data_IF_704677884722
#
_entry.id   IF_704677884722
#
_cell.length_a   1.000
_cell.length_b   1.000
_cell.length_c   1.000
_cell.angle_alpha   90.00
_cell.angle_beta   90.00
_cell.angle_gamma   90.00
#
_symmetry.space_group_name_H-M   'P 1'
#
loop_
_entity.id
_entity.type
_entity.pdbx_description
1 polymer ?
#
# COMPACT_ATOMS: atom_id res chain seq x y z
N UNK A 1 -0.54 13.98 -23.66
CA UNK A 1 -1.02 12.70 -24.28
C UNK A 1 -0.32 12.85 -25.48
N UNK A 2 -0.40 11.47 -26.43
CA UNK A 2 -0.07 11.21 -27.48
C UNK A 2 -1.21 11.77 -28.66
N UNK A 3 -1.00 12.57 -29.14
CA UNK A 3 -1.99 13.07 -29.88
C UNK A 3 -2.77 12.29 -31.18
N UNK A 4 -1.87 10.73 -31.22
CA UNK A 4 -2.10 10.27 -32.43
C UNK A 4 -2.32 8.73 -31.93
N UNK A 5 -2.81 7.92 -31.80
CA UNK A 5 -3.23 6.71 -31.51
C UNK A 5 -2.82 5.61 -32.83
N UNK A 6 -1.78 4.64 -32.86
CA UNK A 6 -1.84 3.64 -33.96
C UNK A 6 -2.66 2.56 -33.39
N UNK A 7 -3.40 1.87 -34.32
CA UNK A 7 -4.44 1.29 -34.05
C UNK A 7 -4.08 0.27 -35.04
N UNK A 8 -3.67 -1.01 -34.63
CA UNK A 8 -3.99 -2.33 -35.27
C UNK A 8 -4.78 -3.67 -34.92
N UNK A 9 -5.82 -3.23 -36.01
CA UNK A 9 -7.24 -4.56 -35.80
C UNK A 9 -5.98 -5.89 -36.45
N UNK A 10 -6.38 -6.77 -36.20
CA UNK A 10 -6.32 -8.02 -36.30
C UNK A 10 -6.82 -8.32 -38.07
N UNK A 11 -5.38 -8.87 -38.82
CA UNK A 11 -5.33 -8.95 -40.17
C UNK A 11 -5.81 -7.68 -41.04
N UNK A 12 -5.79 -6.93 -40.60
CA UNK A 12 -5.83 -5.40 -41.27
C UNK A 12 -5.02 -4.01 -41.48
N UNK A 13 -5.03 -3.47 -42.15
CA UNK A 13 -4.38 -2.17 -42.24
C UNK A 13 -4.38 -1.25 -40.72
N UNK A 14 -3.22 -1.10 -40.34
CA UNK A 14 -2.99 -0.07 -39.54
C UNK A 14 -3.92 1.38 -39.16
N UNK A 15 -4.58 1.71 -38.71
CA UNK A 15 -5.06 3.25 -38.60
C UNK A 15 -4.44 3.92 -37.62
N UNK A 16 -4.17 5.02 -38.20
CA UNK A 16 -3.63 6.17 -36.93
C UNK A 16 -5.02 7.25 -37.09
N UNK A 17 -5.34 7.00 -35.90
CA UNK A 17 -6.66 8.31 -35.30
C UNK A 17 -6.13 9.08 -33.97
N UNK A 18 -6.72 10.58 -33.99
CA UNK A 18 -6.89 11.30 -33.01
C UNK A 18 -7.69 11.72 -32.04
N UNK A 19 -8.32 10.30 -31.38
CA UNK A 19 -9.29 10.05 -30.32
C UNK A 19 -9.05 11.33 -29.24
N UNK A 20 -10.60 11.05 -28.18
CA UNK A 20 -10.29 12.20 -27.34
C UNK A 20 -10.72 10.89 -26.12
N UNK A 21 -9.40 10.30 -25.42
CA UNK A 21 -9.72 9.22 -24.34
C UNK A 21 -10.18 9.52 -22.92
N UNK A 22 -11.62 8.71 -22.77
CA UNK A 22 -12.22 8.22 -21.27
C UNK A 22 -12.26 7.27 -20.97
N UNK A 23 -11.09 7.12 -20.02
CA UNK A 23 -10.96 5.32 -19.38
C UNK A 23 -11.80 5.56 -18.34
N UNK A 24 -12.72 4.76 -18.31
CA UNK A 24 -13.03 4.02 -16.48
C UNK A 24 -12.50 2.73 -16.20
N UNK A 25 -12.81 2.73 -14.67
CA UNK A 25 -11.47 1.33 -14.42
C UNK A 25 -12.57 0.65 -13.28
N UNK A 26 -13.29 -0.37 -13.32
CA UNK A 26 -13.63 -0.87 -11.83
C UNK A 26 -13.33 -1.70 -11.43
N UNK A 27 -12.71 -2.11 -10.17
CA UNK A 27 -11.82 -2.82 -9.67
C UNK A 27 -12.58 -3.33 -8.01
N UNK A 28 -12.72 -4.40 -7.46
CA UNK A 28 -12.98 -5.03 -6.36
C UNK A 28 -12.01 -4.06 -5.42
N UNK A 29 -11.90 -3.61 -3.77
CA UNK A 29 -11.21 -2.91 -2.98
C UNK A 29 -10.31 -3.84 -2.25
N UNK A 30 -10.27 -5.16 -2.39
CA UNK A 30 -9.22 -5.69 -2.11
C UNK A 30 -7.63 -5.64 -2.91
N UNK A 31 -6.75 -5.57 -1.75
CA UNK A 31 -5.36 -4.77 -2.11
C UNK A 31 -4.62 -5.60 -3.13
N UNK A 32 -4.96 -6.84 -3.57
CA UNK A 32 -4.27 -7.66 -4.84
C UNK A 32 -4.85 -6.88 -6.11
N UNK A 33 -5.85 -6.90 -6.33
CA UNK A 33 -7.29 -6.22 -6.85
C UNK A 33 -6.49 -4.78 -7.42
N UNK A 34 -6.17 -3.60 -6.70
CA UNK A 34 -6.24 -3.07 -5.99
C UNK A 34 -4.93 -2.14 -7.11
N UNK A 35 -3.95 -3.13 -7.26
CA UNK A 35 -2.38 -3.43 -7.49
C UNK A 35 -2.71 -3.02 -9.10
N UNK A 36 -3.60 -2.85 -9.91
CA UNK A 36 -4.36 -2.87 -11.68
C UNK A 36 -4.05 -0.82 -11.59
N UNK A 37 -4.11 -0.78 -10.42
CA UNK A 37 -4.65 0.90 -10.82
C UNK A 37 -2.77 1.49 -10.97
N UNK A 38 -2.61 2.09 -11.75
CA UNK A 38 -1.59 3.45 -11.60
C UNK A 38 -1.01 3.58 -10.46
N UNK A 39 0.04 3.97 -10.65
CA UNK A 39 0.70 4.16 -8.97
C UNK A 39 0.48 5.74 -9.20
N UNK A 40 0.05 6.17 -8.05
CA UNK A 40 -0.01 7.61 -8.05
C UNK A 40 0.88 8.38 -7.79
N UNK A 41 2.19 8.51 -8.96
CA UNK A 41 3.28 9.43 -9.13
C UNK A 41 2.62 10.49 -9.14
N UNK A 42 3.44 11.87 -9.12
CA UNK A 42 3.13 13.23 -9.74
C UNK A 42 3.23 13.25 -11.38
N UNK A 43 3.39 12.30 -11.94
CA UNK A 43 2.75 12.56 -13.76
C UNK A 43 1.36 11.66 -13.80
N UNK A 44 0.62 10.83 -12.86
CA UNK A 44 -0.27 10.27 -12.75
C UNK A 44 -1.09 10.89 -12.23
N UNK A 45 -1.23 11.23 -11.03
CA UNK A 45 -1.81 11.47 -9.95
C UNK A 45 -2.94 12.95 -10.49
N UNK A 46 -2.61 13.62 -11.06
CA UNK A 46 -3.58 14.76 -11.04
C UNK A 46 -4.40 14.35 -12.82
N UNK A 47 -4.25 13.11 -12.86
CA UNK A 47 -5.10 12.93 -14.38
C UNK A 47 -6.12 12.06 -14.05
N UNK A 48 -6.49 11.28 -12.89
CA UNK A 48 -6.88 10.16 -12.29
C UNK A 48 -8.46 10.84 -11.04
N UNK A 49 -9.65 10.02 -11.14
CA UNK A 49 -10.42 10.39 -10.11
C UNK A 49 -10.68 9.03 -9.75
N UNK A 50 -9.80 8.64 -8.71
CA UNK A 50 -10.40 7.31 -7.67
C UNK A 50 -11.94 7.60 -6.78
N UNK A 51 -12.39 6.67 -6.87
CA UNK A 51 -13.79 6.55 -6.16
C UNK A 51 -13.82 5.27 -5.11
N UNK A 52 -14.26 5.50 -4.07
CA UNK A 52 -14.35 3.76 -3.74
C UNK A 52 -16.41 4.01 -2.84
N UNK A 53 -16.71 2.99 -3.89
CA UNK A 53 -18.45 2.93 -4.07
C UNK A 53 -18.37 1.94 -2.91
N UNK A 54 -19.96 1.88 -1.77
CA UNK A 54 -20.51 1.52 -1.14
C UNK A 54 -21.89 1.12 -1.78
N UNK A 55 -21.66 -0.45 -1.77
CA UNK A 55 -23.27 -1.29 -1.84
C UNK A 55 -23.82 -0.39 -1.28
N UNK A 56 -25.51 0.47 -1.76
CA UNK A 56 -26.73 1.17 -1.80
C UNK A 56 -27.72 -0.09 -2.01
N UNK A 57 -28.60 0.00 -1.26
CA UNK A 57 -29.95 -0.37 -1.23
C UNK A 57 -30.48 0.05 -2.45
N UNK A 58 -30.91 -1.42 -3.42
CA UNK A 58 -31.55 -0.98 -4.52
C UNK A 58 -32.99 0.00 -4.44
N UNK A 59 -33.03 0.77 -5.55
CA UNK A 59 -34.35 1.39 -5.61
C UNK A 59 -35.57 0.75 -6.12
N UNK A 60 -35.48 -0.31 -6.41
CA UNK A 60 -36.11 -1.44 -6.95
C UNK A 60 -36.04 -2.54 -6.66
N UNK A 61 -36.79 -4.28 -6.53
CA UNK A 61 -36.84 -5.17 -6.26
C UNK A 61 -35.70 -5.75 -7.43
N UNK A 62 -34.75 -6.89 -7.42
CA UNK A 62 -33.52 -6.80 -8.17
C UNK A 62 -33.44 -8.61 -8.05
N UNK A 63 -33.87 -8.97 -7.07
CA UNK A 63 -33.71 -10.47 -6.80
C UNK A 63 -33.98 -11.70 -7.92
N UNK A 64 -35.00 -11.37 -8.99
CA UNK A 64 -35.25 -12.28 -9.74
C UNK A 64 -35.26 -11.56 -11.17
N UNK A 65 -35.24 -12.61 -12.23
CA UNK A 65 -34.60 -12.42 -13.86
C UNK A 65 -35.78 -11.22 -14.19
N UNK A 66 -36.99 -11.01 -14.12
CA UNK A 66 -37.88 -10.73 -14.24
C UNK A 66 -37.43 -9.09 -13.55
N UNK A 67 -37.73 -8.99 -12.16
CA UNK A 67 -37.08 -7.67 -11.48
C UNK A 67 -36.00 -7.01 -12.06
N UNK A 68 -34.99 -8.08 -12.25
CA UNK A 68 -33.85 -7.34 -13.14
C UNK A 68 -33.75 -6.85 -14.68
N UNK A 69 -34.74 -7.36 -15.19
CA UNK A 69 -35.44 -6.99 -16.65
C UNK A 69 -36.27 -5.56 -16.42
N UNK A 70 -37.04 -5.72 -15.22
CA UNK A 70 -37.82 -4.20 -15.57
C UNK A 70 -36.91 -2.69 -14.33
N UNK A 71 -35.61 -3.32 -13.82
CA UNK A 71 -34.95 -2.32 -12.92
C UNK A 71 -33.93 -1.55 -14.25
N UNK A 72 -33.49 -2.55 -15.58
CA UNK A 72 -32.75 -2.67 -16.69
C UNK A 72 -33.33 -1.89 -17.24
N UNK A 73 -34.80 -1.77 -17.88
CA UNK A 73 -35.74 -1.29 -18.31
C UNK A 73 -35.67 0.20 -17.93
N UNK A 74 -36.38 0.36 -16.66
CA UNK A 74 -36.43 1.78 -16.09
C UNK A 74 -35.04 2.36 -16.13
N UNK A 75 -33.89 1.87 -15.94
CA UNK A 75 -32.42 2.66 -16.01
C UNK A 75 -32.37 3.13 -17.44
N UNK A 76 -32.52 2.25 -18.45
CA UNK A 76 -32.33 2.69 -19.30
C UNK A 76 -33.30 3.89 -20.13
N UNK A 77 -34.53 3.54 -19.82
CA UNK A 77 -35.31 4.64 -19.80
C UNK A 77 -35.14 6.26 -19.38
N UNK A 78 -34.31 5.97 -18.59
CA UNK A 78 -34.19 7.37 -17.50
C UNK A 78 -32.44 7.98 -17.85
N UNK A 79 -32.19 7.23 -18.66
CA UNK A 79 -30.40 8.04 -19.25
C UNK A 79 -30.71 8.98 -20.72
N UNK A 80 -32.03 9.20 -21.27
CA UNK A 80 -32.37 10.40 -21.50
C UNK A 80 -32.45 11.76 -20.97
N UNK A 81 -32.73 11.57 -19.89
CA UNK A 81 -32.82 12.82 -18.78
C UNK A 81 -31.57 12.71 -17.99
N UNK A 82 -31.13 11.88 -17.74
CA UNK A 82 -29.81 11.77 -16.66
C UNK A 82 -28.89 12.47 -18.28
N UNK A 83 -28.65 12.09 -19.03
CA UNK A 83 -27.95 13.57 -20.47
C UNK A 83 -28.57 14.31 -20.59
N UNK A 84 -29.81 15.16 -20.66
CA UNK A 84 -30.09 16.49 -20.62
C UNK A 84 -30.15 16.93 -18.99
N UNK A 85 -30.01 16.48 -17.95
CA UNK A 85 -29.45 16.96 -16.66
C UNK A 85 -27.52 17.29 -17.07
N UNK A 86 -27.06 16.52 -17.59
CA UNK A 86 -25.49 17.00 -17.83
C UNK A 86 -25.52 17.68 -18.85
N UNK A 87 -26.31 17.80 -19.73
CA UNK A 87 -26.23 19.16 -20.62
C UNK A 87 -26.28 20.40 -20.45
N UNK A 88 -27.11 20.70 -18.63
CA UNK A 88 -27.59 21.71 -18.43
C UNK A 88 -26.68 22.06 -16.99
N UNK A 89 -25.55 20.61 -16.84
CA UNK A 89 -24.80 20.57 -15.67
C UNK A 89 -23.51 21.82 -15.83
N UNK A 90 -23.53 22.94 -15.07
CA UNK A 90 -22.25 23.49 -15.12
C UNK A 90 -21.25 23.18 -14.28
N UNK A 91 -20.22 22.63 -14.67
CA UNK A 91 -18.90 22.48 -13.61
C UNK A 91 -18.43 23.09 -12.02
N UNK A 92 -19.03 23.07 -11.11
CA UNK A 92 -18.68 24.42 -9.70
C UNK A 92 -17.01 24.59 -9.86
N UNK A 93 -17.20 26.09 -9.91
CA UNK A 93 -15.51 26.32 -9.28
C UNK A 93 -14.76 25.72 -9.07
N UNK A 94 -14.88 25.18 -7.52
CA UNK A 94 -14.52 24.22 -6.89
C UNK A 94 -13.61 22.94 -7.61
N UNK A 95 -14.09 22.62 -8.22
CA UNK A 95 -14.24 21.33 -9.36
C UNK A 95 -13.31 21.96 -10.46
N UNK A 96 -13.47 22.45 -10.95
CA UNK A 96 -13.10 23.11 -11.98
C UNK A 96 -11.54 22.87 -11.96
N UNK A 97 -10.49 22.57 -12.84
CA UNK A 97 -8.81 22.72 -12.91
C UNK A 97 -8.86 23.43 -14.84
N UNK A 98 -7.62 23.90 -14.90
CA UNK A 98 -7.48 24.52 -16.34
C UNK A 98 -6.99 22.99 -17.45
N UNK A 99 -6.68 22.36 -16.28
CA UNK A 99 -5.56 21.41 -17.45
C UNK A 99 -6.65 20.41 -18.33
N UNK A 100 -7.70 19.88 -17.60
CA UNK A 100 -8.65 18.78 -17.85
C UNK A 100 -9.72 19.19 -17.39
N UNK A 101 -10.01 20.19 -17.04
CA UNK A 101 -11.57 20.79 -16.98
C UNK A 101 -12.19 20.02 -15.37
N UNK A 102 -11.56 19.01 -15.09
CA UNK A 102 -12.12 18.74 -13.61
C UNK A 102 -11.14 18.32 -12.57
N UNK A 103 -10.84 18.90 -11.29
CA UNK A 103 -10.19 18.46 -10.64
C UNK A 103 -10.24 16.79 -9.93
N UNK A 104 -8.56 16.66 -9.82
CA UNK A 104 -8.88 15.13 -9.38
C UNK A 104 -9.03 15.14 -8.25
N UNK A 105 -9.55 13.69 -7.70
CA UNK A 105 -9.86 13.24 -6.59
C UNK A 105 -9.52 12.13 -6.06
N UNK A 106 -8.65 11.81 -5.36
CA UNK A 106 -8.52 10.40 -4.05
C UNK A 106 -9.00 10.01 -3.30
N UNK A 107 -9.78 9.20 -2.84
CA UNK A 107 -10.05 8.44 -2.14
C UNK A 107 -8.88 8.03 -0.72
N UNK A 108 -9.28 8.57 0.45
CA UNK A 108 -7.93 8.75 1.03
C UNK A 108 -7.80 6.97 1.41
N UNK A 109 -8.78 6.03 1.97
CA UNK A 109 -8.85 4.86 2.03
C UNK A 109 -8.42 4.05 1.11
N UNK A 110 -8.56 3.98 -0.30
CA UNK A 110 -7.17 3.72 -1.28
C UNK A 110 -6.32 4.16 -1.67
N UNK A 111 -6.35 5.40 -1.40
CA UNK A 111 -4.48 6.13 -1.27
C UNK A 111 -4.05 5.13 -0.42
N UNK A 112 -4.46 5.04 0.86
CA UNK A 112 -3.62 4.51 2.34
C UNK A 112 -3.60 3.16 1.71
N UNK A 113 -4.44 1.90 1.18
CA UNK A 113 -3.91 1.03 0.82
C UNK A 113 -3.32 0.83 -0.49
N UNK A 114 -3.48 1.99 -1.30
CA UNK A 114 -2.00 1.74 -2.36
C UNK A 114 -0.45 2.43 -1.99
N UNK A 115 -0.43 3.12 -1.33
CA UNK A 115 0.46 3.58 -1.07
C UNK A 115 0.88 2.29 0.10
N UNK A 116 0.23 1.93 0.85
CA UNK A 116 0.98 0.71 2.06
C UNK A 116 1.18 -0.80 1.16
N UNK A 117 0.89 -1.09 0.05
CA UNK A 117 1.23 -1.72 -0.82
C UNK A 117 2.08 -1.86 -2.03
N UNK A 118 2.92 -0.20 -1.82
CA UNK A 118 3.41 -0.15 -2.35
C UNK A 118 5.21 -1.18 -2.61
N UNK A 119 6.01 -1.10 -3.74
CA UNK A 119 6.80 -1.85 -3.46
C UNK A 119 8.28 -1.69 -2.47
N UNK A 120 8.47 -0.02 -2.59
CA UNK A 120 9.42 0.48 -1.38
C UNK A 120 8.75 0.12 -0.20
N UNK A 121 7.87 -0.02 0.58
CA UNK A 121 6.63 0.08 1.84
C UNK A 121 7.55 -1.63 1.93
N UNK A 122 7.12 -2.25 0.85
CA UNK A 122 7.13 -4.08 1.44
C UNK A 122 8.46 -3.87 1.64
N UNK A 123 9.43 -3.00 0.78
CA UNK A 123 11.19 -3.53 1.20
C UNK A 123 11.25 -2.98 2.60
N UNK A 124 10.63 -2.11 3.05
CA UNK A 124 10.84 -1.38 4.32
C UNK A 124 10.92 -2.47 5.07
N UNK A 125 9.58 -3.18 5.18
CA UNK A 125 9.44 -3.96 6.11
C UNK A 125 10.17 -5.09 6.07
N UNK A 126 10.84 -5.79 4.73
CA UNK A 126 11.85 -6.79 4.62
C UNK A 126 13.14 -6.14 5.42
N UNK A 127 13.33 -5.26 4.80
CA UNK A 127 14.77 -4.76 6.09
C UNK A 127 14.16 -4.51 7.37
N UNK A 128 13.18 -4.14 7.86
CA UNK A 128 12.97 -4.38 9.31
C UNK A 128 13.04 -5.68 10.16
N UNK A 129 12.45 -7.01 8.93
CA UNK A 129 12.35 -7.97 9.75
C UNK A 129 13.18 -8.75 9.47
N UNK A 130 14.34 -8.36 8.51
CA UNK A 130 15.69 -9.35 8.86
C UNK A 130 16.92 -8.31 9.23
N UNK A 131 16.89 -7.32 9.29
CA UNK A 131 17.91 -6.40 9.54
C UNK A 131 17.98 -5.96 11.33
N UNK A 132 16.60 -5.22 11.23
CA UNK A 132 16.32 -4.78 12.64
C UNK A 132 15.77 -5.49 13.50
N UNK A 133 15.28 -6.49 13.05
CA UNK A 133 14.37 -7.97 14.22
C UNK A 133 14.57 -7.84 15.73
N UNK A 134 16.21 -7.34 16.53
CA UNK A 134 16.59 -6.64 17.39
C UNK A 134 16.81 -6.02 17.96
N UNK A 135 16.06 -4.73 17.39
CA UNK A 135 16.19 -3.65 17.59
C UNK A 135 15.89 -2.68 18.90
N UNK A 136 15.07 -3.81 19.67
CA UNK A 136 14.52 -3.63 21.03
C UNK A 136 14.56 -4.46 21.92
N UNK A 137 15.63 -5.59 21.87
CA UNK A 137 15.99 -6.81 22.64
C UNK A 137 17.21 -6.13 23.66
N UNK A 138 16.77 -6.27 25.23
CA UNK A 138 17.54 -5.95 26.18
C UNK A 138 17.75 -7.58 26.46
N UNK A 139 18.18 -8.40 25.54
CA UNK A 139 18.77 -9.79 26.18
C UNK A 139 20.24 -9.53 26.43
N UNK A 140 20.80 -10.25 27.66
CA UNK A 140 21.76 -9.73 28.37
C UNK A 140 23.00 -10.54 27.13
N UNK A 141 23.94 -9.41 26.63
CA UNK A 141 24.57 -9.78 25.60
C UNK A 141 24.35 -9.52 24.11
N UNK A 142 23.37 -8.56 23.71
CA UNK A 142 23.33 -8.56 22.54
C UNK A 142 22.56 -6.82 22.65
N UNK A 143 23.85 -5.89 21.82
CA UNK A 143 23.62 -4.58 21.74
C UNK A 143 22.68 -4.53 20.84
N UNK A 144 21.49 -3.52 21.25
CA UNK A 144 20.37 -3.00 20.18
C UNK A 144 21.30 -2.60 18.92
N UNK A 145 20.36 -3.02 17.60
CA UNK A 145 21.06 -3.09 16.41
C UNK A 145 20.91 -0.97 16.27
N UNK A 146 22.10 -0.69 16.26
CA UNK A 146 21.77 0.59 15.25
C UNK A 146 21.57 0.75 13.89
N UNK A 147 21.68 2.62 13.49
CA UNK A 147 21.27 2.53 11.99
C UNK A 147 21.95 1.65 11.24
N UNK A 148 21.32 1.06 9.77
CA UNK A 148 22.31 0.65 9.02
C UNK A 148 23.10 1.11 8.22
N UNK A 149 24.36 1.54 8.12
CA UNK A 149 24.89 2.69 6.98
C UNK A 149 25.64 1.73 5.87
N UNK A 150 25.19 1.47 4.73
CA UNK A 150 25.63 0.65 3.53
C UNK A 150 24.73 1.10 2.43
N UNK A 151 25.79 1.01 1.28
CA UNK A 151 25.61 1.50 -0.08
C UNK A 151 24.58 0.02 -0.34
N UNK A 152 23.69 0.75 -1.48
CA UNK A 152 22.28 0.05 -1.92
C UNK A 152 22.92 -1.45 -2.25
N UNK A 153 23.95 -1.85 -3.20
CA UNK A 153 24.10 -3.35 -2.89
C UNK A 153 24.61 -3.98 -2.18
N UNK A 154 25.10 -3.54 -1.10
CA UNK A 154 25.56 -4.37 0.29
C UNK A 154 24.25 -4.89 0.80
N UNK A 155 22.90 -3.83 0.83
CA UNK A 155 21.48 -3.51 1.81
C UNK A 155 21.03 -4.87 0.93
N UNK A 156 21.24 -4.77 -0.43
CA UNK A 156 20.69 -6.15 -1.38
C UNK A 156 20.97 -7.53 -0.88
N UNK A 157 22.40 -7.78 -1.00
CA UNK A 157 22.94 -8.75 -0.49
C UNK A 157 22.86 -9.58 0.57
N UNK A 158 22.74 -8.33 1.39
CA UNK A 158 22.38 -8.95 2.64
C UNK A 158 21.09 -9.38 2.48
N UNK A 159 19.96 -8.88 2.13
CA UNK A 159 18.39 -9.34 2.47
C UNK A 159 18.08 -10.82 1.50
N UNK A 160 19.41 -10.99 0.35
CA UNK A 160 19.28 -11.93 -1.40
C UNK A 160 19.74 -13.25 -0.47
N UNK A 161 21.16 -12.97 0.78
CA UNK A 161 21.94 -14.22 1.32
C UNK A 161 20.80 -15.67 1.88
N UNK A 162 21.08 -16.62 1.52
CA UNK A 162 20.46 -18.04 1.75
C UNK A 162 19.90 -18.31 3.35
N UNK A 163 20.70 -17.40 4.22
CA UNK A 163 20.25 -17.50 5.81
C UNK A 163 19.32 -16.04 6.08
N UNK A 164 18.91 -15.41 5.08
CA UNK A 164 18.57 -14.48 5.27
C UNK A 164 16.46 -15.08 5.37
N UNK A 165 16.26 -14.37 6.61
CA UNK A 165 14.48 -15.44 6.83
C UNK A 165 13.53 -14.75 5.76
N UNK A 166 13.86 -13.67 4.92
CA UNK A 166 13.27 -12.45 3.94
C UNK A 166 13.81 -13.01 2.48
N UNK A 167 14.86 -14.02 2.37
CA UNK A 167 15.62 -13.74 1.25
C UNK A 167 14.63 -14.52 0.01
N UNK A 168 13.51 -15.11 0.22
CA UNK A 168 12.43 -15.72 -0.43
C UNK A 168 12.10 -14.54 -1.38
N UNK A 169 11.27 -14.03 -0.48
CA UNK A 169 10.58 -12.37 -0.43
C UNK A 169 11.24 -11.37 -1.44
N UNK A 170 12.68 -10.80 -0.59
CA UNK A 170 13.65 -9.77 -1.45
C UNK A 170 13.38 -10.33 -2.60
N UNK A 171 14.18 -11.61 -3.16
CA UNK A 171 14.19 -12.07 -4.32
C UNK A 171 13.80 -11.98 -5.35
N UNK A 172 12.10 -12.06 -5.05
CA UNK A 172 11.11 -11.76 -5.82
C UNK A 172 11.05 -9.77 -5.85
N UNK A 173 11.55 -9.46 -4.84
CA UNK A 173 11.01 -8.30 -4.98
C UNK A 173 12.02 -7.26 -5.91
N UNK A 174 13.42 -7.57 -5.60
CA UNK A 174 14.35 -6.82 -6.25
C UNK A 174 15.18 -8.13 -7.41
N UNK A 175 14.37 -8.51 -8.34
CA UNK A 175 14.35 -8.84 -9.76
C UNK A 175 15.02 -8.69 -10.60
N UNK A 176 14.92 -7.30 -10.57
CA UNK A 176 15.99 -6.46 -11.31
C UNK A 176 16.94 -5.89 -10.62
N UNK A 177 18.23 -5.44 -11.22
CA UNK A 177 19.47 -5.11 -10.80
C UNK A 177 19.58 -3.73 -10.35
N UNK A 178 18.31 -2.90 -10.20
CA UNK A 178 18.24 -1.59 -9.92
C UNK A 178 17.24 -1.15 -8.77
N UNK A 179 16.67 -2.06 -8.25
CA UNK A 179 15.14 -1.80 -7.94
C UNK A 179 15.82 -1.33 -5.84
N UNK A 180 16.77 -1.65 -5.39
CA UNK A 180 17.23 -1.15 -3.97
C UNK A 180 17.47 0.03 -3.67
N UNK A 181 18.27 0.81 -4.95
CA UNK A 181 18.60 2.22 -4.69
C UNK A 181 17.71 2.78 -4.82
N UNK A 182 16.69 2.54 -5.79
CA UNK A 182 15.34 3.01 -6.12
C UNK A 182 14.20 3.32 -5.50
N UNK A 183 14.37 2.13 -4.60
CA UNK A 183 13.26 1.86 -3.46
C UNK A 183 13.64 2.72 -1.93
N UNK A 184 14.81 2.76 -2.08
CA UNK A 184 15.63 3.83 -1.14
C UNK A 184 15.33 5.45 -1.21
N UNK A 185 15.21 5.32 -2.28
CA UNK A 185 15.36 6.89 -2.63
C UNK A 185 13.90 7.25 -2.79
N UNK A 186 12.87 6.54 -3.38
CA UNK A 186 11.66 6.69 -2.81
C UNK A 186 11.11 6.71 -1.55
N UNK A 187 11.52 5.81 -0.44
CA UNK A 187 11.40 6.32 0.97
C UNK A 187 11.77 7.22 1.07
N UNK A 188 12.92 7.62 0.63
CA UNK A 188 13.55 8.82 1.10
C UNK A 188 12.87 10.35 0.43
N UNK A 189 12.10 10.70 -0.29
CA UNK A 189 11.37 11.27 -1.23
C UNK A 189 9.64 11.07 -0.55
N UNK A 190 9.31 10.65 0.55
CA UNK A 190 7.76 9.95 0.73
C UNK A 190 8.16 10.72 2.06
N UNK A 191 9.46 10.65 2.57
CA UNK A 191 10.07 11.43 3.86
C UNK A 191 9.93 12.81 3.95
N UNK A 192 10.29 13.57 2.76
CA UNK A 192 10.53 14.66 2.42
C UNK A 192 10.04 15.81 3.78
N UNK A 193 10.61 16.13 4.13
CA UNK A 193 10.01 17.33 5.06
C UNK A 193 9.48 17.23 6.23
N UNK A 194 9.72 15.71 7.07
CA UNK A 194 9.11 15.00 8.29
C UNK A 194 10.43 14.92 8.61
N UNK A 195 10.73 14.20 10.06
CA UNK A 195 11.74 13.43 10.45
C UNK A 195 11.80 12.05 9.71
N UNK A 196 12.55 11.68 9.06
CA UNK A 196 12.55 10.58 8.75
C UNK A 196 13.40 9.17 8.87
N UNK A 197 13.57 7.78 8.47
CA UNK A 197 14.14 6.77 8.94
C UNK A 197 15.08 6.50 8.13
N UNK A 198 15.20 7.47 6.54
CA UNK A 198 16.35 7.00 5.28
C UNK A 198 16.71 8.10 5.22
N UNK A 199 18.39 8.26 5.11
CA UNK A 199 19.47 8.99 4.90
C UNK A 199 19.90 8.55 3.72
N UNK A 200 20.98 9.79 3.01
CA UNK A 200 21.74 9.39 2.39
C UNK A 200 22.75 10.47 2.43
N UNK A 201 23.70 10.03 2.30
CA UNK A 201 25.07 11.37 1.86
C UNK A 201 25.84 10.28 0.69
N UNK A 202 26.76 11.00 0.04
CA UNK A 202 27.99 10.80 -1.14
C UNK A 202 28.88 10.63 -0.03
N UNK A 203 29.54 9.40 -0.26
CA UNK A 203 30.98 9.18 -0.13
C UNK A 203 31.78 8.45 -0.61
N UNK A 204 33.26 9.03 -1.01
CA UNK A 204 34.27 9.02 -2.75
C UNK A 204 33.15 8.12 -3.58
N UNK A 205 32.31 8.90 -4.20
CA UNK A 205 31.55 8.75 -5.37
C UNK A 205 30.65 8.12 -5.02
N UNK A 206 30.20 7.30 -3.84
CA UNK A 206 29.25 6.43 -3.92
C UNK A 206 27.99 6.87 -3.18
N UNK A 207 26.96 6.35 -2.89
CA UNK A 207 25.73 6.99 -1.91
C UNK A 207 25.74 5.85 -0.64
N UNK A 208 25.96 6.87 0.54
CA UNK A 208 25.81 5.21 1.54
C UNK A 208 24.27 6.02 1.63
N UNK A 209 23.88 4.68 2.35
CA UNK A 209 21.91 5.03 3.25
C UNK A 209 22.21 4.62 4.15
N UNK A 210 21.81 5.46 4.89
CA UNK A 210 21.33 5.37 6.53
C UNK A 210 20.03 4.99 6.75
N UNK A 211 19.67 3.88 7.19
CA UNK A 211 18.74 3.65 7.78
C UNK A 211 18.63 3.65 9.27
N UNK A 212 17.56 4.08 9.65
CA UNK A 212 17.17 4.34 11.27
C UNK A 212 16.46 2.89 11.29
N UNK A 213 16.74 2.29 12.94
CA UNK A 213 15.78 0.93 13.56
C UNK A 213 14.06 1.66 13.15
N UNK A 214 13.10 1.12 13.27
CA UNK A 214 11.98 1.44 13.19
C UNK A 214 11.33 2.51 14.91
N UNK A 215 10.40 3.51 14.88
CA UNK A 215 9.82 3.69 16.11
C UNK A 215 9.80 2.32 16.95
N UNK A 216 10.08 2.67 18.40
CA UNK A 216 9.62 1.79 19.64
C UNK A 216 7.78 1.27 19.64
N UNK A 217 7.48 0.43 19.23
CA UNK A 217 5.86 0.04 19.79
C UNK A 217 5.55 0.76 21.07
N UNK A 218 4.76 1.47 21.69
CA UNK A 218 4.02 1.90 22.77
C UNK A 218 4.13 0.48 23.53
N UNK A 219 4.59 0.80 24.84
CA UNK A 219 4.62 -0.44 26.07
C UNK A 219 3.07 -0.62 26.31
N UNK A 220 3.02 -1.45 25.70
CA UNK A 220 1.56 -2.38 26.21
C UNK A 220 2.16 -2.32 27.68
N UNK A 221 0.54 -1.47 28.56
CA UNK A 221 0.84 -1.70 30.14
C UNK A 221 0.24 -2.88 30.07
N UNK A 222 1.53 -3.68 30.78
CA UNK A 222 1.60 -5.04 31.28
C UNK A 222 0.18 -5.50 32.19
N UNK A 223 -0.44 -6.16 32.01
CA UNK A 223 -1.36 -5.84 32.89
C UNK A 223 -0.80 -6.56 34.26
N UNK A 224 -0.87 -6.11 35.23
CA UNK A 224 -0.73 -6.39 36.59
C UNK A 224 -0.75 -7.60 36.74
N UNK A 225 0.17 -8.39 36.96
CA UNK A 225 0.17 -10.09 37.29
C UNK A 225 -0.93 -9.96 38.39
N UNK A 226 -1.98 -10.61 38.47
CA UNK A 226 -2.70 -11.21 39.56
C UNK A 226 -1.61 -11.75 40.67
N UNK A 227 -1.82 -11.51 41.11
CA UNK A 227 -1.15 -12.29 42.76
C UNK A 227 -2.44 -12.75 43.38
N UNK A 228 -2.80 -13.93 42.54
CA UNK A 228 -3.44 -14.97 43.35
C UNK A 228 -3.29 -14.85 44.97
N UNK A 229 -4.66 -15.25 45.57
CA UNK A 229 -4.39 -15.42 46.59
C UNK A 229 -3.31 -16.49 47.83
N UNK A 230 -2.86 -16.21 48.80
CA UNK A 230 -1.64 -16.81 49.14
C UNK A 230 -2.20 -18.58 48.89
N UNK A 231 -1.27 -19.16 49.41
CA UNK A 231 -2.00 -20.89 48.91
C UNK A 231 -1.66 -21.44 50.35
N UNK A 232 -3.05 -21.56 51.25
CA UNK A 232 -3.54 -22.10 52.20
C UNK A 232 -2.31 -23.07 52.37
N UNK A 233 -1.91 -23.39 53.73
CA UNK A 233 -0.57 -24.17 54.19
C UNK A 233 -0.90 -25.66 54.32
N UNK A 234 -0.57 -26.60 53.54
CA UNK A 234 -0.79 -28.08 53.50
C UNK A 234 -0.45 -28.70 54.83
N UNK A 235 -1.19 -29.51 55.57
CA UNK A 235 -1.08 -30.40 56.64
C UNK A 235 -0.15 -31.01 56.07
N UNK A 236 1.25 -30.74 57.43
CA UNK A 236 2.33 -31.90 57.49
C UNK A 236 2.14 -33.29 58.02
N UNK A 237 2.01 -34.24 56.93
CA UNK A 237 2.07 -35.79 57.88
C UNK A 237 2.92 -36.42 59.16
N UNK A 238 1.98 -36.81 59.84
CA UNK A 238 2.25 -37.31 61.24
C UNK A 238 2.84 -38.64 61.02
N UNK A 239 4.22 -38.98 61.33
CA UNK A 239 4.60 -40.09 60.99
C UNK A 239 4.36 -41.06 62.23
N UNK A 240 4.14 -42.48 62.03
CA UNK A 240 4.11 -43.70 62.75
C UNK A 240 5.03 -44.50 62.67
N UNK A 241 5.63 -44.81 63.65
CA UNK A 241 6.87 -46.15 63.28
C UNK A 241 6.07 -47.32 63.87
N UNK A 242 6.19 -47.98 62.91
CA UNK A 242 5.92 -49.85 62.95
C UNK A 242 6.53 -50.13 64.34
N UNK A 243 6.00 -51.46 64.23
CA UNK A 243 5.30 -52.34 65.17
C UNK A 243 6.78 -53.29 65.41
#
# INVERSE_FOLDING_TARGET
MNPEQHCHAKNRDALTLTPVWRLSCSVNDDPERLQVLPPLDNDVADKIIILKVKAGTMPMPSGTPEARAAFWARLVGELPHFLYYLEQWEIPAELRTDRYGMRHFHHPDVVEVLINSAPEVVFQSLIDAEYFRFAYTDLAGTEPQTAWDAPSPEIERHLVRDDSRVARQARQLLRHHSHCGTYLGRLYKHQAGKPGRISRRLVNGDTIWTIQPPPRPPETPVPHRYVGPPRDEEPVPVYVPPR
#
